data_IF_768489707632
#
_entry.id   IF_768489707632
#
_cell.length_a   1.000
_cell.length_b   1.000
_cell.length_c   1.000
_cell.angle_alpha   90.00
_cell.angle_beta   90.00
_cell.angle_gamma   90.00
#
_symmetry.space_group_name_H-M   'P 1'
#
loop_
_entity.id
_entity.type
_entity.pdbx_description
1 polymer ?
#
# COMPACT_ATOMS: atom_id res chain seq x y z
N UNK A 1 -5.97 -9.18 -8.62
CA UNK A 1 -4.81 -9.86 -9.59
C UNK A 1 -3.97 -10.44 -8.23
N UNK A 2 -3.32 -11.61 -8.99
CA UNK A 2 -2.63 -12.62 -7.92
C UNK A 2 -1.83 -12.77 -8.62
N UNK A 3 -0.58 -13.96 -7.75
CA UNK A 3 1.08 -13.84 -8.57
C UNK A 3 0.41 -15.46 -8.70
N UNK A 4 0.38 -16.57 -9.34
CA UNK A 4 0.43 -17.97 -9.83
C UNK A 4 1.76 -18.14 -9.88
N UNK A 5 2.13 -19.54 -9.23
CA UNK A 5 3.35 -20.02 -9.39
C UNK A 5 3.41 -21.50 -9.59
N UNK A 6 3.57 -22.05 -10.84
CA UNK A 6 3.42 -23.47 -11.17
C UNK A 6 4.85 -24.13 -11.25
N UNK A 7 5.11 -24.96 -10.20
CA UNK A 7 5.78 -25.95 -10.85
C UNK A 7 6.05 -27.60 -11.03
N UNK A 8 6.55 -27.70 -11.91
CA UNK A 8 6.94 -29.37 -12.34
C UNK A 8 7.59 -29.77 -11.35
N UNK A 9 8.35 -29.43 -10.14
CA UNK A 9 9.36 -30.28 -9.16
C UNK A 9 8.60 -29.96 -7.82
N UNK A 10 8.29 -31.91 -7.64
CA UNK A 10 7.55 -32.04 -6.21
C UNK A 10 8.12 -31.58 -4.94
N UNK A 11 9.55 -31.32 -5.28
CA UNK A 11 10.57 -30.56 -3.74
C UNK A 11 10.39 -28.75 -3.66
N UNK A 12 9.37 -28.53 -4.90
CA UNK A 12 8.90 -27.39 -4.68
C UNK A 12 7.98 -26.71 -3.42
N UNK A 13 8.61 -26.05 -3.28
CA UNK A 13 7.70 -24.69 -2.17
C UNK A 13 8.09 -25.69 -0.71
N UNK A 14 8.84 -26.39 -0.80
CA UNK A 14 9.31 -26.82 0.55
C UNK A 14 10.23 -26.56 1.74
N UNK A 15 10.08 -25.26 1.72
CA UNK A 15 10.72 -23.82 2.06
C UNK A 15 12.04 -23.52 1.80
N UNK A 16 12.36 -23.60 0.38
CA UNK A 16 13.62 -23.60 -0.40
C UNK A 16 12.71 -22.23 -1.03
N UNK A 17 14.12 -21.21 -1.23
CA UNK A 17 13.44 -20.14 -2.43
C UNK A 17 13.12 -20.92 -3.99
N UNK A 18 11.88 -20.91 -5.05
CA UNK A 18 11.95 -21.25 -5.43
C UNK A 18 12.57 -20.80 -7.00
N UNK A 19 13.32 -20.99 -8.08
CA UNK A 19 14.28 -20.98 -9.39
C UNK A 19 13.26 -21.07 -10.67
N UNK A 20 13.43 -20.12 -11.13
CA UNK A 20 12.90 -20.20 -12.70
C UNK A 20 14.03 -19.51 -13.42
N UNK A 21 13.99 -19.93 -15.03
CA UNK A 21 14.37 -19.33 -16.04
C UNK A 21 13.06 -17.81 -16.12
N UNK A 22 14.14 -17.05 -17.13
CA UNK A 22 13.37 -15.33 -16.73
C UNK A 22 12.35 -15.71 -17.86
N UNK A 23 12.61 -16.80 -19.03
CA UNK A 23 11.55 -17.01 -20.27
C UNK A 23 10.57 -17.43 -19.67
N UNK A 24 10.24 -18.31 -18.49
CA UNK A 24 9.09 -18.39 -17.62
C UNK A 24 8.22 -17.70 -17.14
N UNK A 25 9.04 -16.37 -16.93
CA UNK A 25 7.98 -15.29 -16.12
C UNK A 25 7.21 -14.35 -17.13
N UNK A 26 5.87 -14.51 -16.48
CA UNK A 26 4.79 -13.65 -17.38
C UNK A 26 4.49 -14.80 -18.65
N UNK A 27 4.94 -16.26 -18.51
CA UNK A 27 4.43 -16.48 -19.69
C UNK A 27 3.71 -16.80 -19.90
N UNK A 28 2.47 -17.14 -19.30
CA UNK A 28 0.95 -17.14 -19.40
C UNK A 28 0.17 -15.49 -18.53
N UNK A 29 0.82 -14.57 -18.65
CA UNK A 29 0.48 -13.15 -18.16
C UNK A 29 -0.18 -12.58 -19.46
N UNK A 30 -1.40 -11.79 -19.48
CA UNK A 30 -1.91 -11.11 -20.46
C UNK A 30 -0.86 -9.79 -21.02
N UNK A 31 -0.95 -9.89 -22.19
CA UNK A 31 0.03 -8.40 -22.54
C UNK A 31 -0.43 -7.51 -21.95
N UNK A 32 -1.16 -6.98 -21.57
CA UNK A 32 -1.83 -5.68 -20.87
C UNK A 32 -1.37 -5.42 -19.21
N UNK A 33 -1.20 -6.86 -18.61
CA UNK A 33 -0.38 -7.02 -17.18
C UNK A 33 1.17 -7.17 -17.53
N UNK A 34 1.62 -7.79 -18.78
CA UNK A 34 3.08 -8.07 -18.84
C UNK A 34 3.84 -6.71 -19.25
N UNK A 35 2.98 -5.92 -19.79
CA UNK A 35 3.50 -4.49 -20.20
C UNK A 35 3.76 -3.26 -18.86
N UNK A 36 2.75 -3.87 -17.91
CA UNK A 36 3.34 -3.18 -16.59
C UNK A 36 4.26 -3.79 -15.50
N UNK A 37 4.70 -4.78 -15.52
CA UNK A 37 5.85 -5.60 -14.66
C UNK A 37 7.05 -6.23 -15.39
N UNK A 38 7.16 -6.07 -16.94
CA UNK A 38 8.01 -6.80 -17.61
C UNK A 38 9.62 -6.18 -17.10
N UNK A 39 9.69 -5.33 -16.71
CA UNK A 39 10.99 -4.22 -16.73
C UNK A 39 11.23 -5.17 -15.50
N UNK A 40 10.83 -5.46 -14.00
CA UNK A 40 10.98 -6.11 -12.96
C UNK A 40 11.25 -4.64 -12.07
N UNK A 41 11.56 -3.68 -12.59
CA UNK A 41 11.96 -2.79 -11.44
C UNK A 41 11.56 -2.78 -10.27
N UNK A 42 12.01 -2.18 -9.19
CA UNK A 42 12.29 -2.01 -7.80
C UNK A 42 10.57 -1.49 -7.58
N UNK A 43 9.84 -0.92 -8.01
CA UNK A 43 8.43 -0.32 -7.95
C UNK A 43 7.39 -1.94 -8.88
N UNK A 44 7.46 -2.25 -9.65
CA UNK A 44 7.31 -3.60 -10.40
C UNK A 44 7.33 -4.56 -9.13
N UNK A 45 8.67 -5.40 -8.92
CA UNK A 45 9.03 -6.16 -7.72
C UNK A 45 7.91 -5.51 -6.10
N UNK A 46 7.90 -4.53 -5.93
CA UNK A 46 6.91 -4.09 -4.96
C UNK A 46 6.06 -4.35 -5.02
N UNK A 47 5.05 -4.10 -6.39
CA UNK A 47 3.55 -4.54 -6.29
C UNK A 47 3.41 -6.10 -6.70
N UNK A 48 4.26 -6.69 -7.12
CA UNK A 48 3.76 -8.14 -7.14
C UNK A 48 3.89 -8.94 -6.13
N UNK A 49 5.09 -8.35 -4.84
CA UNK A 49 5.21 -8.74 -3.94
C UNK A 49 3.74 -8.51 -2.80
N UNK A 50 2.85 -7.73 -3.10
CA UNK A 50 1.44 -6.72 -2.54
C UNK A 50 0.53 -7.72 -3.02
N UNK A 51 0.99 -8.89 -3.76
CA UNK A 51 -0.44 -9.69 -4.95
C UNK A 51 -0.12 -10.85 -3.84
N UNK A 52 -1.42 -11.75 -3.54
CA UNK A 52 -1.81 -12.91 -2.91
C UNK A 52 -1.51 -13.88 -4.20
N UNK A 53 -0.51 -15.14 -3.44
CA UNK A 53 0.03 -15.67 -4.30
C UNK A 53 -0.17 -17.18 -4.25
N UNK A 54 -0.89 -17.77 -5.22
CA UNK A 54 -1.55 -19.46 -5.36
C UNK A 54 0.17 -20.17 -5.73
N UNK A 55 0.14 -20.97 -4.76
CA UNK A 55 1.48 -21.67 -5.19
C UNK A 55 0.96 -23.36 -5.59
N UNK A 56 0.79 -23.90 -6.59
CA UNK A 56 1.00 -24.55 -7.24
C UNK A 56 1.59 -25.39 -8.16
N UNK A 57 1.10 -27.03 -8.67
CA UNK A 57 2.22 -27.99 -9.31
C UNK A 57 1.56 -28.31 -10.34
N UNK A 58 2.77 -28.54 -11.51
CA UNK A 58 1.85 -29.07 -12.57
C UNK A 58 1.21 -30.31 -12.70
N UNK A 59 0.06 -31.05 -13.35
CA UNK A 59 -0.30 -31.79 -13.35
C UNK A 59 0.59 -33.31 -13.32
N UNK A 60 0.15 -34.45 -12.62
CA UNK A 60 0.97 -35.31 -12.20
C UNK A 60 1.74 -35.69 -11.13
N UNK A 61 1.58 -34.24 -10.76
CA UNK A 61 2.67 -34.05 -8.93
C UNK A 61 1.39 -33.62 -8.09
N UNK A 62 0.71 -34.77 -7.49
CA UNK A 62 -0.30 -34.87 -6.84
C UNK A 62 -0.45 -34.27 -5.25
N UNK A 63 0.25 -33.28 -5.41
CA UNK A 63 0.07 -32.00 -4.47
C UNK A 63 -0.53 -30.94 -4.43
N UNK A 64 -1.06 -30.27 -3.11
CA UNK A 64 -1.98 -29.63 -2.85
C UNK A 64 -1.41 -28.12 -3.26
N UNK A 65 -1.95 -27.18 -3.93
CA UNK A 65 -2.01 -26.01 -4.20
C UNK A 65 -2.07 -25.39 -2.58
N UNK A 66 -1.39 -24.02 -2.28
CA UNK A 66 -1.32 -23.26 -1.14
C UNK A 66 -1.12 -21.81 -1.34
N UNK A 67 -2.24 -21.04 -0.42
CA UNK A 67 -1.91 -19.93 -0.56
C UNK A 67 -0.59 -19.13 0.03
N UNK A 68 0.06 -18.17 -0.06
CA UNK A 68 1.25 -17.39 0.39
C UNK A 68 1.17 -16.09 -0.25
N UNK A 69 2.47 -15.64 -0.34
CA UNK A 69 2.70 -14.27 -0.72
C UNK A 69 3.84 -14.38 -1.12
N UNK A 70 4.50 -13.48 -1.98
CA UNK A 70 6.08 -13.19 -2.68
C UNK A 70 6.87 -12.37 -1.42
N UNK A 71 7.96 -12.61 -0.48
CA UNK A 71 8.82 -11.96 0.33
C UNK A 71 9.06 -10.97 -0.86
N UNK A 72 10.23 -12.15 -1.59
CA UNK A 72 11.45 -11.39 -1.91
C UNK A 72 11.39 -11.74 -3.60
N UNK A 73 11.85 -10.80 -4.17
CA UNK A 73 12.09 -11.06 -5.63
C UNK A 73 13.46 -11.17 -6.21
N UNK A 74 14.40 -11.89 -6.49
CA UNK A 74 16.16 -11.62 -6.88
C UNK A 74 15.94 -12.24 -8.52
N UNK A 75 16.70 -11.29 -9.07
CA UNK A 75 17.01 -11.24 -10.75
C UNK A 75 18.56 -11.34 -10.74
N UNK A 76 18.51 -12.14 -11.83
CA UNK A 76 19.47 -12.38 -12.59
C UNK A 76 19.74 -12.69 -13.95
N UNK A 77 20.93 -12.30 -14.87
CA UNK A 77 20.60 -12.33 -16.38
C UNK A 77 19.54 -13.25 -16.91
N UNK A 78 19.59 -14.59 -16.62
CA UNK A 78 18.70 -16.04 -16.94
C UNK A 78 17.30 -16.44 -16.26
N UNK A 79 18.01 -16.31 -14.76
CA UNK A 79 16.98 -16.85 -13.96
C UNK A 79 16.29 -15.91 -12.66
N UNK A 80 15.22 -16.05 -11.98
CA UNK A 80 14.65 -15.47 -10.96
C UNK A 80 14.76 -16.75 -9.84
N UNK A 81 14.80 -15.59 -8.33
CA UNK A 81 14.59 -16.42 -7.32
C UNK A 81 13.37 -15.90 -6.69
N UNK A 82 12.84 -16.50 -6.28
CA UNK A 82 11.67 -16.33 -5.23
C UNK A 82 11.58 -16.71 -4.28
N UNK A 83 11.84 -15.69 -2.87
CA UNK A 83 11.61 -16.05 -1.89
C UNK A 83 10.08 -16.30 -1.65
N UNK A 84 9.31 -17.08 -0.53
CA UNK A 84 7.75 -16.93 -0.42
C UNK A 84 7.64 -17.64 1.34
N UNK A 85 6.38 -17.16 1.80
CA UNK A 85 5.84 -17.81 2.67
C UNK A 85 4.22 -18.39 2.38
N UNK A 86 3.72 -19.38 3.58
CA UNK A 86 2.53 -19.38 3.43
C UNK A 86 1.85 -18.68 3.93
N UNK A 87 0.77 -18.38 4.18
CA UNK A 87 -0.05 -17.63 5.12
C UNK A 87 -0.74 -18.53 6.07
N UNK A 88 -0.70 -18.92 7.56
CA UNK A 88 -0.89 -19.80 8.08
C UNK A 88 -2.54 -19.42 8.55
N UNK A 89 -3.51 -20.93 8.47
CA UNK A 89 -4.69 -20.96 8.95
C UNK A 89 -5.70 -20.67 7.41
N UNK A 90 -5.32 -20.31 6.41
CA UNK A 90 -5.79 -20.98 4.92
C UNK A 90 -5.46 -22.16 4.88
N UNK A 91 -7.03 -22.32 3.69
CA UNK A 91 -6.87 -24.38 3.43
C UNK A 91 -6.23 -24.03 1.87
N UNK A 92 -5.74 -25.38 2.00
CA UNK A 92 -5.16 -26.32 0.78
C UNK A 92 -5.99 -26.40 -0.34
N UNK A 93 -5.66 -26.20 -1.22
CA UNK A 93 -6.60 -26.44 -2.96
C UNK A 93 -6.33 -27.81 -3.57
N UNK A 94 -7.01 -28.95 -3.27
CA UNK A 94 -6.42 -30.13 -3.95
C UNK A 94 -6.44 -29.76 -5.57
N UNK A 95 -6.04 -30.40 -6.05
CA UNK A 95 -5.60 -30.70 -7.44
C UNK A 95 -6.80 -30.16 -8.62
N UNK A 96 -8.16 -31.28 -8.15
CA UNK A 96 -9.20 -31.59 -8.26
C UNK A 96 -9.90 -29.71 -8.43
N UNK A 97 -9.83 -29.17 -6.90
CA UNK A 97 -10.65 -28.22 -6.43
C UNK A 97 -10.09 -26.96 -7.81
N UNK A 98 -8.76 -26.98 -7.81
CA UNK A 98 -7.75 -26.43 -8.83
C UNK A 98 -7.79 -25.83 -9.97
N UNK A 99 -8.70 -27.33 -10.55
CA UNK A 99 -8.86 -27.77 -12.13
C UNK A 99 -10.77 -27.20 -11.80
N UNK A 100 -11.24 -27.22 -11.08
CA UNK A 100 -12.51 -27.11 -11.13
C UNK A 100 -12.85 -25.41 -11.43
N UNK A 101 -11.90 -24.55 -10.81
CA UNK A 101 -11.81 -23.34 -10.50
C UNK A 101 -10.99 -22.52 -12.15
N UNK A 102 -10.64 -23.43 -12.96
CA UNK A 102 -9.52 -23.04 -14.34
C UNK A 102 -10.03 -21.97 -14.83
N UNK A 103 -11.40 -21.78 -15.33
CA UNK A 103 -12.10 -20.99 -16.08
C UNK A 103 -12.12 -19.70 -14.91
N UNK A 104 -12.60 -19.69 -13.57
CA UNK A 104 -12.45 -19.20 -13.10
C UNK A 104 -11.03 -17.74 -12.65
N UNK A 105 -10.60 -18.47 -12.52
CA UNK A 105 -9.21 -18.17 -12.02
C UNK A 105 -8.11 -17.64 -13.26
N UNK A 106 -8.47 -18.10 -14.70
CA UNK A 106 -7.90 -17.30 -15.82
C UNK A 106 -6.76 -18.01 -16.20
N UNK A 107 -7.03 -19.35 -15.65
CA UNK A 107 -6.06 -20.71 -15.64
C UNK A 107 -6.17 -21.45 -16.76
N UNK A 108 -5.23 -21.28 -18.25
CA UNK A 108 -5.41 -22.24 -19.29
C UNK A 108 -4.86 -23.65 -18.96
N UNK A 109 -5.71 -24.51 -19.85
CA UNK A 109 -5.52 -26.20 -19.70
C UNK A 109 -3.91 -26.42 -19.33
N UNK A 110 -3.45 -25.40 -20.80
CA UNK A 110 -1.87 -26.00 -21.27
C UNK A 110 -0.88 -25.19 -19.39
N UNK A 111 -1.30 -24.25 -18.90
CA UNK A 111 -0.72 -23.98 -17.61
C UNK A 111 -0.03 -24.93 -16.51
N UNK A 112 -1.25 -25.69 -16.69
CA UNK A 112 -1.04 -26.80 -15.64
C UNK A 112 0.23 -28.32 -16.40
N UNK A 113 0.81 -27.79 -17.14
CA UNK A 113 2.00 -28.74 -17.95
C UNK A 113 3.08 -28.13 -18.00
N UNK A 114 3.18 -27.00 -17.82
CA UNK A 114 4.57 -26.29 -17.16
C UNK A 114 5.48 -25.53 -16.62
N UNK A 115 6.23 -25.22 -15.67
CA UNK A 115 6.72 -24.56 -14.59
C UNK A 115 6.75 -23.04 -15.19
N UNK A 116 6.03 -21.94 -14.34
CA UNK A 116 6.24 -20.78 -14.86
C UNK A 116 5.54 -20.23 -13.49
N UNK A 117 5.81 -18.46 -13.63
CA UNK A 117 5.17 -17.64 -12.72
C UNK A 117 3.97 -16.63 -13.72
N UNK A 118 3.07 -16.27 -13.88
CA UNK A 118 2.09 -15.76 -14.23
C UNK A 118 1.46 -14.57 -13.35
N UNK A 119 0.88 -13.76 -13.53
CA UNK A 119 -0.10 -12.57 -13.17
C UNK A 119 -1.09 -12.71 -13.49
N UNK A 120 -2.37 -13.03 -12.86
CA UNK A 120 -3.45 -13.20 -13.37
C UNK A 120 -4.62 -12.12 -12.83
N UNK A 121 -5.58 -11.25 -13.62
CA UNK A 121 -6.47 -10.30 -13.30
C UNK A 121 -7.75 -10.46 -13.04
N UNK A 122 -7.57 -11.55 -11.98
CA UNK A 122 -9.03 -12.15 -10.94
C UNK A 122 -8.71 -11.82 -9.74
N UNK A 123 -9.84 -12.10 -9.30
CA UNK A 123 -9.88 -11.72 -7.71
C UNK A 123 -9.54 -12.80 -7.19
N UNK A 124 -8.61 -13.66 -6.89
CA UNK A 124 -8.38 -14.53 -6.61
C UNK A 124 -9.46 -15.48 -5.02
N UNK A 125 -9.49 -13.93 -4.14
CA UNK A 125 -10.37 -14.31 -2.55
C UNK A 125 -12.21 -14.25 -3.40
N UNK A 126 -12.09 -13.99 -3.98
CA UNK A 126 -13.56 -13.66 -4.47
C UNK A 126 -14.14 -14.93 -5.17
N UNK A 127 -13.10 -15.31 -5.84
CA UNK A 127 -13.00 -16.93 -6.71
C UNK A 127 -13.61 -17.87 -5.42
N UNK A 128 -12.23 -18.02 -4.84
CA UNK A 128 -12.36 -18.99 -3.77
C UNK A 128 -13.89 -19.04 -2.64
N UNK A 129 -14.29 -17.95 -2.59
CA UNK A 129 -15.16 -17.87 -1.07
C UNK A 129 -16.29 -18.60 -2.18
N UNK A 130 -16.47 -18.09 -3.54
CA UNK A 130 -17.62 -18.29 -4.37
C UNK A 130 -17.61 -19.85 -4.24
N UNK A 131 -16.59 -20.67 -4.53
CA UNK A 131 -16.60 -21.83 -4.84
C UNK A 131 -16.31 -22.63 -3.28
N UNK A 132 -17.05 -21.81 -2.18
CA UNK A 132 -16.78 -22.62 -0.93
C UNK A 132 -15.36 -22.92 -0.67
N UNK A 133 -14.23 -22.79 -0.53
CA UNK A 133 -13.15 -23.05 -0.25
C UNK A 133 -12.14 -22.12 0.71
N UNK A 134 -12.93 -20.70 1.07
CA UNK A 134 -12.77 -19.78 1.95
C UNK A 134 -13.66 -19.23 2.26
N UNK A 135 -13.53 -18.57 3.86
CA UNK A 135 -14.30 -17.67 4.62
C UNK A 135 -13.93 -16.51 4.13
N UNK A 136 -14.83 -15.64 5.04
CA UNK A 136 -14.85 -14.06 4.75
C UNK A 136 -13.29 -13.70 5.36
N UNK A 137 -13.26 -14.22 7.07
CA UNK A 137 -12.18 -14.25 7.71
C UNK A 137 -10.70 -14.77 6.82
N UNK A 138 -10.78 -15.69 6.32
CA UNK A 138 -9.88 -16.07 5.95
C UNK A 138 -9.29 -14.88 4.74
N UNK A 139 -10.23 -14.30 4.04
CA UNK A 139 -9.59 -13.56 2.69
C UNK A 139 -8.95 -12.24 3.67
N UNK A 140 -9.46 -11.86 4.64
CA UNK A 140 -9.14 -10.48 5.58
C UNK A 140 -7.52 -10.86 6.00
N UNK A 141 -7.27 -12.44 6.19
CA UNK A 141 -6.32 -12.51 6.89
C UNK A 141 -5.19 -12.24 5.64
N UNK A 142 -5.59 -13.26 3.91
CA UNK A 142 -5.20 -13.09 2.97
C UNK A 142 -4.73 -11.77 2.87
N UNK A 143 -5.93 -10.94 2.42
CA UNK A 143 -5.52 -9.11 1.98
C UNK A 143 -4.35 -8.59 3.35
N UNK A 144 -4.56 -8.63 4.34
CA UNK A 144 -3.77 -8.48 5.55
C UNK A 144 -2.48 -9.17 5.31
N UNK A 145 -2.00 -9.86 4.91
CA UNK A 145 -0.84 -10.08 4.97
C UNK A 145 0.17 -9.60 3.81
N UNK A 146 -1.07 -10.05 2.36
CA UNK A 146 -0.28 -9.32 1.34
C UNK A 146 -0.61 -8.05 0.99
N UNK A 147 -0.47 -7.07 1.99
CA UNK A 147 -0.66 -5.74 2.04
C UNK A 147 0.70 -5.21 2.69
N UNK A 148 1.97 -4.93 1.80
CA UNK A 148 3.11 -4.53 2.58
C UNK A 148 3.18 -2.74 2.05
N UNK A 149 3.79 -1.76 2.96
CA UNK A 149 3.96 -0.59 2.52
C UNK A 149 5.49 -0.72 2.38
N UNK A 150 5.76 -0.54 0.99
CA UNK A 150 7.37 -0.27 0.99
C UNK A 150 8.30 0.80 1.04
N UNK A 151 8.34 1.41 1.93
CA UNK A 151 9.02 2.72 2.38
C UNK A 151 10.13 2.76 1.79
N UNK A 152 10.05 3.38 0.53
CA UNK A 152 11.98 3.75 -0.40
C UNK A 152 12.45 4.55 0.41
N UNK A 153 13.41 4.42 0.95
CA UNK A 153 14.58 4.92 1.47
C UNK A 153 15.73 4.98 0.24
N UNK A 154 15.52 4.87 -0.96
CA UNK A 154 17.12 4.92 -2.22
C UNK A 154 16.08 4.06 -3.23
N UNK A 155 17.20 3.67 -4.04
CA UNK A 155 17.21 2.69 -5.11
C UNK A 155 16.92 1.19 -4.08
N UNK A 156 17.71 1.24 -3.67
CA UNK A 156 18.08 -0.24 -3.03
C UNK A 156 17.58 -0.64 -1.83
N UNK A 157 17.01 0.37 -0.76
CA UNK A 157 16.42 0.14 0.36
C UNK A 157 14.90 0.55 0.43
N UNK A 158 14.14 -1.17 0.71
CA UNK A 158 12.69 -0.58 0.71
C UNK A 158 12.28 -1.69 2.17
N UNK A 159 11.93 -0.79 3.64
CA UNK A 159 11.46 -1.35 4.42
C UNK A 159 10.09 -2.11 4.22
N UNK A 160 9.53 -2.80 4.50
CA UNK A 160 8.64 -3.09 4.37
C UNK A 160 7.37 -2.92 6.16
N UNK A 161 6.47 -2.12 5.80
CA UNK A 161 5.82 -2.30 7.14
C UNK A 161 4.32 -2.58 6.77
N UNK A 162 3.86 -3.59 8.07
CA UNK A 162 2.78 -3.67 8.32
C UNK A 162 1.81 -3.79 9.43
N UNK A 163 1.12 -2.31 9.87
CA UNK A 163 1.19 -2.67 11.28
C UNK A 163 -0.45 -3.46 11.87
N UNK A 164 -0.23 -4.10 12.94
CA UNK A 164 -1.28 -4.78 13.19
C UNK A 164 -2.39 -3.95 13.75
N UNK A 165 -2.23 -3.08 14.29
CA UNK A 165 -3.34 -1.97 14.60
C UNK A 165 -4.26 -1.70 13.38
N UNK A 166 -3.48 -1.30 11.99
CA UNK A 166 -4.66 -0.41 11.23
C UNK A 166 -4.76 -2.11 10.07
N UNK A 167 -5.85 -2.36 9.10
CA UNK A 167 -6.23 -2.63 8.29
C UNK A 167 -5.24 -1.80 7.42
N UNK A 168 -4.40 -2.24 6.20
CA UNK A 168 -4.19 -1.41 4.99
C UNK A 168 -4.79 -0.91 4.12
N UNK A 169 -5.37 0.32 3.78
CA UNK A 169 -6.36 0.80 3.47
C UNK A 169 -5.66 0.29 1.49
N UNK A 170 -7.12 0.28 0.57
CA UNK A 170 -6.83 0.26 -1.08
C UNK A 170 -6.48 1.63 -1.35
N UNK A 171 -5.60 1.12 -2.67
CA UNK A 171 -5.56 2.58 -3.33
C UNK A 171 -3.70 2.87 -3.37
N UNK A 172 -4.18 4.04 -4.41
CA UNK A 172 -2.38 4.64 -3.92
C UNK A 172 -2.32 6.04 -3.94
N UNK A 173 -1.45 6.61 -3.60
CA UNK A 173 -1.11 7.98 -3.12
C UNK A 173 -1.98 8.77 -4.38
N UNK A 174 -3.09 9.45 -3.83
CA UNK A 174 -3.85 10.55 -4.85
C UNK A 174 -2.69 11.65 -4.67
N UNK A 175 -2.57 12.13 -5.88
CA UNK A 175 -1.67 13.19 -6.54
C UNK A 175 -2.48 14.95 -6.27
N UNK A 176 -3.40 14.56 -6.14
CA UNK A 176 -3.97 15.69 -5.69
C UNK A 176 -4.89 16.04 -3.92
N UNK A 177 -4.21 15.03 -3.20
CA UNK A 177 -4.61 14.95 -2.40
C UNK A 177 -4.21 15.67 -1.18
N UNK A 178 -4.32 16.20 -0.30
CA UNK A 178 -3.86 16.99 0.83
C UNK A 178 -4.63 16.41 1.94
N UNK A 179 -3.93 16.20 3.40
CA UNK A 179 -4.76 16.10 4.87
C UNK A 179 -4.38 16.87 5.34
N UNK A 180 -5.07 17.46 6.54
CA UNK A 180 -5.34 17.97 7.05
C UNK A 180 -5.59 17.49 9.04
N UNK A 181 -4.50 17.59 9.96
CA UNK A 181 -4.68 16.98 11.36
C UNK A 181 -4.05 17.94 11.99
N UNK A 182 -5.35 18.22 13.12
CA UNK A 182 -5.41 19.44 13.91
C UNK A 182 -6.49 18.84 15.03
N UNK A 183 -6.26 19.41 16.13
CA UNK A 183 -7.03 19.34 17.50
C UNK A 183 -8.06 19.23 17.31
N UNK A 184 -9.56 18.25 17.57
CA UNK A 184 -10.72 17.86 17.28
C UNK A 184 -11.20 19.50 18.52
N UNK A 185 -11.58 20.93 17.85
CA UNK A 185 -11.80 22.16 18.14
C UNK A 185 -12.10 22.86 17.66
N UNK A 186 -13.65 23.25 17.82
CA UNK A 186 -14.08 24.61 16.66
C UNK A 186 -13.03 25.82 16.30
N UNK A 187 -12.03 26.17 17.61
CA UNK A 187 -11.48 26.91 17.46
C UNK A 187 -10.23 26.92 16.21
N UNK A 188 -10.28 25.58 15.57
CA UNK A 188 -8.70 25.80 14.58
C UNK A 188 -10.16 25.75 13.11
N UNK A 189 -11.20 25.23 13.29
CA UNK A 189 -11.84 25.61 12.14
C UNK A 189 -11.63 26.93 10.93
N UNK A 190 -11.06 27.91 11.41
CA UNK A 190 -11.02 28.86 10.63
C UNK A 190 -9.44 28.80 9.95
N UNK A 191 -8.74 28.26 10.67
CA UNK A 191 -7.63 27.95 10.21
C UNK A 191 -7.57 26.70 8.88
N UNK A 192 -8.36 25.56 8.76
CA UNK A 192 -8.57 24.29 8.76
C UNK A 192 -9.54 25.12 6.93
N UNK A 193 -10.35 25.88 7.23
CA UNK A 193 -10.92 26.43 5.88
C UNK A 193 -10.36 27.68 5.15
N UNK A 194 -9.10 27.87 5.72
CA UNK A 194 -7.77 29.09 4.90
C UNK A 194 -7.06 27.75 4.44
N UNK A 195 -6.59 26.69 4.93
CA UNK A 195 -6.01 25.84 4.29
C UNK A 195 -6.80 25.50 2.87
N UNK A 196 -7.97 25.04 3.05
CA UNK A 196 -8.88 24.48 2.26
C UNK A 196 -8.68 24.96 1.07
N UNK A 197 -9.08 26.39 1.14
CA UNK A 197 -9.09 27.53 0.39
C UNK A 197 -7.81 27.79 -0.49
N UNK A 198 -6.36 27.51 0.29
CA UNK A 198 -5.09 27.21 -0.01
C UNK A 198 -4.91 26.25 -1.38
N UNK A 199 -5.23 24.92 -0.77
CA UNK A 199 -5.61 23.50 -1.96
C UNK A 199 -6.15 24.09 -3.10
N UNK A 200 -7.72 25.09 -3.11
CA UNK A 200 -8.14 24.48 -3.89
C UNK A 200 -7.73 25.90 -5.14
N UNK A 201 -7.44 26.59 -4.91
CA UNK A 201 -6.42 27.59 -5.38
C UNK A 201 -5.16 26.77 -6.44
N UNK A 202 -5.06 25.48 -5.63
CA UNK A 202 -4.02 25.01 -6.50
C UNK A 202 -4.13 23.80 -6.90
N UNK A 203 -5.83 23.42 -7.40
CA UNK A 203 -5.86 22.30 -7.68
C UNK A 203 -5.90 20.69 -6.98
N UNK A 204 -5.99 21.28 -5.20
CA UNK A 204 -5.91 20.23 -4.55
C UNK A 204 -7.54 20.60 -3.81
N UNK A 205 -7.01 18.82 -3.40
CA UNK A 205 -8.43 18.39 -2.57
C UNK A 205 -7.68 18.26 -0.96
N UNK A 206 -7.94 19.10 -0.34
CA UNK A 206 -7.95 19.11 1.47
C UNK A 206 -9.27 18.61 2.02
N UNK A 207 -8.54 17.30 2.87
CA UNK A 207 -9.66 17.01 3.64
C UNK A 207 -9.23 16.43 5.30
N UNK A 208 -10.19 16.73 6.12
CA UNK A 208 -9.80 16.64 7.83
C UNK A 208 -10.29 14.86 7.75
N UNK A 209 -10.64 14.61 8.81
CA UNK A 209 -10.49 12.96 9.36
C UNK A 209 -12.42 13.28 9.44
N UNK A 210 -13.07 14.39 9.83
CA UNK A 210 -14.70 14.53 9.92
C UNK A 210 -15.27 14.72 8.63
N UNK A 211 -14.37 14.88 7.59
CA UNK A 211 -14.91 14.76 6.46
C UNK A 211 -15.55 13.56 5.40
N UNK A 212 -14.46 12.28 6.57
CA UNK A 212 -14.42 10.91 5.95
C UNK A 212 -15.61 10.29 6.81
N UNK A 213 -16.06 9.28 6.46
CA UNK A 213 -16.76 8.09 7.29
C UNK A 213 -16.81 7.25 6.10
N UNK A 214 -15.75 5.93 6.09
CA UNK A 214 -15.73 4.97 5.50
C UNK A 214 -16.08 3.81 6.38
N UNK A 215 -15.36 4.40 7.52
CA UNK A 215 -15.06 3.28 8.66
C UNK A 215 -16.11 3.11 9.71
N UNK A 216 -15.88 1.93 10.36
CA UNK A 216 -16.69 2.50 11.93
C UNK A 216 -15.86 2.65 12.85
N UNK A 217 -14.42 2.68 12.56
CA UNK A 217 -13.44 3.02 13.61
C UNK A 217 -12.96 4.22 12.81
N UNK A 218 -12.52 5.67 13.55
CA UNK A 218 -12.23 6.95 13.25
C UNK A 218 -10.59 7.17 12.75
N UNK A 219 -10.05 6.17 13.43
CA UNK A 219 -8.67 6.11 13.36
C UNK A 219 -7.95 5.21 12.15
N UNK A 220 -9.06 4.21 11.66
CA UNK A 220 -8.96 3.59 10.59
C UNK A 220 -9.16 4.27 9.40
N UNK A 221 -9.85 5.18 9.21
CA UNK A 221 -10.33 6.33 8.17
C UNK A 221 -9.46 7.51 8.17
N UNK A 222 -8.27 7.88 9.55
CA UNK A 222 -7.40 8.50 9.74
C UNK A 222 -6.17 8.23 9.02
N UNK A 223 -6.00 6.72 8.99
CA UNK A 223 -4.52 6.19 8.32
C UNK A 223 -5.15 6.11 7.11
N UNK A 224 -6.35 6.16 6.60
CA UNK A 224 -6.29 5.53 4.95
C UNK A 224 -6.82 7.02 4.29
N UNK A 225 -6.78 8.04 5.15
CA UNK A 225 -6.47 9.87 4.86
C UNK A 225 -5.02 10.09 4.96
N UNK A 226 -4.39 9.77 5.59
CA UNK A 226 -2.85 9.65 5.67
C UNK A 226 -2.43 8.80 4.29
N UNK A 227 -2.31 7.72 4.10
CA UNK A 227 -1.79 6.86 3.18
C UNK A 227 -2.30 7.51 2.27
N UNK A 228 -3.42 8.03 1.61
CA UNK A 228 -3.61 8.23 0.26
C UNK A 228 -3.06 9.67 -0.05
N UNK A 229 -2.92 9.96 1.07
CA UNK A 229 -2.40 11.65 1.04
C UNK A 229 -1.14 12.04 0.31
N UNK A 230 -1.38 12.95 -0.71
CA UNK A 230 0.74 13.29 -1.01
C UNK A 230 1.15 14.04 -0.13
N UNK A 231 1.01 14.88 1.01
CA UNK A 231 1.09 15.14 1.88
C UNK A 231 0.12 15.92 3.12
N UNK A 232 1.19 16.13 4.15
CA UNK A 232 0.01 16.08 5.39
C UNK A 232 0.09 17.50 5.94
N UNK A 233 -1.05 18.06 6.45
CA UNK A 233 -0.54 19.61 7.28
C UNK A 233 -0.94 19.07 8.72
N UNK A 234 0.07 19.09 9.81
CA UNK A 234 -0.36 18.89 11.33
C UNK A 234 -0.09 20.21 12.16
N UNK A 235 -1.55 21.01 12.50
CA UNK A 235 -1.10 21.35 13.88
C UNK A 235 -1.04 21.20 14.92
N UNK A 236 0.24 21.54 15.51
CA UNK A 236 0.78 21.28 16.70
C UNK A 236 0.28 21.88 18.04
N UNK A 237 -0.59 23.20 17.39
CA UNK A 237 -0.66 24.20 18.57
C UNK A 237 -1.60 23.14 19.90
N UNK A 238 -1.15 23.29 21.68
CA UNK A 238 -2.25 23.02 22.34
C UNK A 238 -1.42 22.03 23.03
N UNK A 239 -0.30 21.57 21.67
CA UNK A 239 0.26 19.95 22.46
C UNK A 239 -0.37 18.69 22.50
N UNK A 240 -1.45 18.28 21.29
CA UNK A 240 -2.60 17.21 21.00
C UNK A 240 -1.83 15.91 20.97
N UNK A 241 -1.81 14.82 21.81
CA UNK A 241 -1.05 14.02 21.60
C UNK A 241 -1.44 13.07 20.51
N UNK A 242 -3.05 13.26 20.10
CA UNK A 242 -3.53 12.49 18.72
C UNK A 242 -3.09 13.34 17.42
N UNK A 243 -2.52 14.77 17.18
CA UNK A 243 -1.74 15.21 16.00
C UNK A 243 -0.53 15.06 15.89
N UNK A 244 0.26 14.83 17.10
CA UNK A 244 1.41 13.88 16.88
C UNK A 244 1.66 12.43 16.60
N UNK A 245 0.89 11.99 17.25
CA UNK A 245 0.79 9.70 16.54
C UNK A 245 0.28 10.17 15.22
N UNK A 246 -0.56 11.25 14.64
CA UNK A 246 -1.16 11.37 13.62
C UNK A 246 0.31 11.67 11.83
N UNK A 247 0.85 12.61 13.15
CA UNK A 247 2.43 13.04 12.69
C UNK A 247 3.43 12.14 12.32
N UNK A 248 3.36 11.32 13.37
CA UNK A 248 4.08 10.09 13.53
C UNK A 248 3.97 9.04 12.35
N UNK A 249 2.75 8.58 11.99
CA UNK A 249 2.29 7.65 10.67
C UNK A 249 2.45 8.01 9.51
N UNK A 250 2.73 9.53 9.58
CA UNK A 250 2.97 10.15 8.39
C UNK A 250 3.93 10.15 7.46
N UNK A 251 4.90 10.32 8.86
CA UNK A 251 6.64 10.05 8.56
C UNK A 251 7.16 8.63 9.06
N UNK A 252 6.28 7.61 9.08
CA UNK A 252 6.84 6.26 8.94
C UNK A 252 6.64 5.99 7.73
N UNK A 253 5.16 6.73 6.88
CA UNK A 253 4.52 6.23 5.70
C UNK A 253 5.53 7.48 4.56
N UNK A 254 6.53 7.86 5.04
CA UNK A 254 7.47 9.20 3.99
C UNK A 254 6.57 10.03 3.73
N UNK A 255 5.20 10.53 4.17
CA UNK A 255 4.99 11.18 3.73
C UNK A 255 5.04 12.70 3.92
N UNK A 256 5.72 13.82 3.09
CA UNK A 256 5.78 14.90 3.65
C UNK A 256 4.81 15.54 4.64
N UNK A 257 5.67 16.40 5.89
CA UNK A 257 4.75 16.64 6.85
C UNK A 257 4.88 18.25 6.61
N UNK A 258 3.73 19.31 6.60
CA UNK A 258 3.83 20.91 7.00
C UNK A 258 3.91 20.67 8.68
N UNK A 259 4.40 21.51 9.16
CA UNK A 259 4.26 21.67 10.73
C UNK A 259 3.58 22.76 10.44
N UNK A 260 2.28 23.29 11.40
CA UNK A 260 1.97 24.56 11.88
C UNK A 260 1.56 24.65 13.27
N UNK A 261 2.22 25.71 14.01
CA UNK A 261 2.03 25.95 15.23
C UNK A 261 2.03 27.44 15.55
N UNK A 262 1.11 27.33 16.92
CA UNK A 262 0.89 29.06 17.57
C UNK A 262 1.84 29.54 18.36
N UNK A 263 2.28 28.41 19.22
CA UNK A 263 3.44 28.59 20.18
C UNK A 263 4.50 27.11 20.11
N UNK A 264 5.99 27.69 19.57
CA UNK A 264 7.12 27.03 19.49
C UNK A 264 7.16 25.62 20.75
N UNK A 265 6.64 26.25 21.79
CA UNK A 265 7.15 25.43 23.13
C UNK A 265 5.98 24.57 22.90
N UNK A 266 4.96 24.54 22.14
CA UNK A 266 3.78 23.40 22.17
C UNK A 266 5.14 22.29 20.81
N UNK A 267 5.73 22.23 20.53
CA UNK A 267 6.42 21.20 19.42
C UNK A 267 7.03 20.78 20.55
N UNK A 268 7.07 18.96 21.01
CA UNK A 268 8.09 18.44 21.35
C UNK A 268 9.79 18.56 20.90
N UNK A 269 10.50 18.62 22.06
CA UNK A 269 11.99 18.89 21.78
C UNK A 269 12.79 18.27 20.67
N UNK A 270 12.00 16.49 20.27
CA UNK A 270 12.80 16.06 19.10
C UNK A 270 12.55 16.57 17.68
N UNK A 271 11.02 17.21 17.83
CA UNK A 271 10.21 17.73 16.69
C UNK A 271 10.40 19.10 15.91
N UNK A 272 11.28 19.73 17.27
CA UNK A 272 11.37 21.20 16.84
C UNK A 272 12.37 21.72 16.35
N UNK A 273 13.83 20.55 16.20
CA UNK A 273 14.58 21.05 14.67
C UNK A 273 14.20 20.91 13.45
N UNK A 274 12.69 20.19 13.50
CA UNK A 274 12.60 19.86 12.23
C UNK A 274 11.17 21.40 11.43
N UNK A 275 11.68 22.06 10.29
CA UNK A 275 11.09 23.11 10.08
C UNK A 275 9.45 23.24 10.08
N UNK A 276 8.83 24.24 10.75
CA UNK A 276 7.43 24.62 11.17
C UNK A 276 7.24 25.97 10.84
N UNK A 277 5.89 26.44 10.79
CA UNK A 277 5.08 27.27 10.60
C UNK A 277 4.51 27.83 11.34
N UNK A 278 5.16 29.21 12.08
CA UNK A 278 4.51 29.36 13.11
C UNK A 278 3.21 30.58 12.75
N UNK A 279 2.49 30.98 13.51
CA UNK A 279 1.13 31.48 13.03
C UNK A 279 0.58 32.49 14.28
N UNK A 280 0.35 33.77 14.05
CA UNK A 280 -0.79 34.06 15.19
C UNK A 280 -2.41 33.58 14.85
N UNK A 281 -3.11 33.06 15.42
CA UNK A 281 -4.72 33.20 15.18
C UNK A 281 -5.45 33.93 15.36
N UNK A 282 -5.17 35.23 14.95
CA UNK A 282 -6.03 36.47 14.58
C UNK A 282 -5.87 36.79 13.17
N UNK A 283 -6.26 37.59 12.28
CA UNK A 283 -6.98 37.82 10.69
C UNK A 283 -5.44 38.18 10.02
N UNK A 284 -4.91 39.15 10.11
CA UNK A 284 -3.09 39.34 10.22
C UNK A 284 -2.64 38.18 9.73
N UNK A 285 -1.90 37.09 11.01
CA UNK A 285 -1.48 35.74 11.08
C UNK A 285 -2.18 34.78 10.36
N UNK A 286 -3.13 34.95 10.31
CA UNK A 286 -4.05 33.69 9.14
C UNK A 286 -3.54 34.15 7.77
N UNK A 287 -3.43 35.40 7.49
CA UNK A 287 -3.36 35.54 6.14
C UNK A 287 -1.91 35.72 5.68
N UNK A 288 -0.56 35.74 6.61
CA UNK A 288 0.58 35.51 6.98
C UNK A 288 0.66 33.96 6.44
N UNK A 289 0.04 33.31 7.27
CA UNK A 289 0.02 31.90 6.89
C UNK A 289 -0.54 31.25 5.94
N UNK A 290 -1.57 32.05 5.34
CA UNK A 290 -2.39 31.42 3.73
C UNK A 290 -1.01 31.35 3.11
N UNK A 291 -0.15 32.53 3.23
CA UNK A 291 1.07 32.78 2.09
C UNK A 291 2.15 31.52 2.27
N UNK A 292 2.05 31.68 3.57
CA UNK A 292 3.58 30.61 3.72
C UNK A 292 3.02 29.02 3.41
N UNK A 293 1.39 28.51 3.64
CA UNK A 293 1.16 27.44 3.41
C UNK A 293 1.16 27.21 2.01
N UNK A 294 0.77 28.28 0.88
CA UNK A 294 0.65 28.06 -0.24
C UNK A 294 2.05 27.64 -1.07
N UNK A 295 2.73 28.36 -0.76
CA UNK A 295 4.27 28.40 -1.27
C UNK A 295 4.64 27.35 -1.15
N UNK A 296 4.57 26.53 0.28
CA UNK A 296 5.30 25.52 0.80
C UNK A 296 4.26 24.18 -0.16
N UNK A 297 2.77 24.65 -0.28
CA UNK A 297 1.93 23.39 -1.37
C UNK A 297 2.45 23.33 -2.33
N UNK A 298 2.43 24.66 -2.97
CA UNK A 298 3.09 24.77 -4.34
C UNK A 298 4.66 23.65 -4.82
N UNK A 299 5.35 23.86 -3.24
CA UNK A 299 7.07 23.38 -3.78
C UNK A 299 6.66 21.77 -3.59
N UNK A 300 5.80 21.31 -2.91
CA UNK A 300 5.32 20.11 -2.78
C UNK A 300 4.51 19.30 -3.81
N UNK A 301 3.67 20.20 -4.64
CA UNK A 301 2.64 19.85 -5.17
C UNK A 301 3.36 19.71 -6.82
N UNK A 302 3.87 20.47 -7.15
CA UNK A 302 6.00 20.28 -8.01
C UNK A 302 6.81 19.02 -8.05
N UNK A 303 6.84 18.58 -6.86
CA UNK A 303 7.90 18.00 -6.46
C UNK A 303 6.61 16.45 -7.39
N UNK A 304 6.78 16.08 -8.40
CA UNK A 304 6.23 14.62 -8.86
C UNK A 304 5.39 15.11 -10.25
N UNK A 305 5.56 15.91 -11.23
CA UNK A 305 5.90 16.15 -12.64
C UNK A 305 6.81 15.57 -12.76
N UNK A 306 6.98 14.37 -14.00
CA UNK A 306 8.08 14.25 -14.67
C UNK A 306 8.38 14.82 -15.72
#
# INVERSE_FOLDING_TARGET
MFNLLFSGDDEAFLGQPWELKRDRVFEYTSEAIRNQFQELNSQQISRLCNFPTLLAYERGINQNARLGKIDHIRIRQTEVRIEYSFIEGLPEITPAQLKDLEWELDIAEFEFNRTHWAVKDVDLAAELISAGLMSKEQVDALNGECRAIFIANGPDQSVQVQPSVFRMPEGQIEHDLVSVMFPFNEAFYPVFNLVERAGKDLGLRVLNANQVWNESEIIQDIFSLIFRSKFVICDFSTRNPNVFYEAGIAHTLGRPVIPIVQNVEDIPFDLRHHRHIVYLNNDQGRLLLLKKIKLRMQTLAGRGQP
#
